data_IF_632606197367
#
_entry.id   IF_632606197367
#
_cell.length_a   1.000
_cell.length_b   1.000
_cell.length_c   1.000
_cell.angle_alpha   90.00
_cell.angle_beta   90.00
_cell.angle_gamma   90.00
#
_symmetry.space_group_name_H-M   'P 1'
#
loop_
_entity.id
_entity.type
_entity.pdbx_description
1 polymer ?
#
# COMPACT_ATOMS: atom_id res chain seq x y z
N UNK A 1 -11.57 -27.44 43.88
CA UNK A 1 -10.56 -26.12 43.83
C UNK A 1 -10.12 -25.75 42.59
N UNK A 2 -10.43 -25.96 41.11
CA UNK A 2 -9.35 -26.42 40.16
C UNK A 2 -9.75 -25.38 38.42
N UNK A 3 -10.83 -24.97 38.80
CA UNK A 3 -11.40 -24.05 37.62
C UNK A 3 -11.04 -23.09 37.44
N UNK A 4 -10.15 -22.18 38.41
CA UNK A 4 -10.53 -20.39 38.44
C UNK A 4 -8.47 -20.08 37.88
N UNK A 5 -7.83 -21.08 37.90
CA UNK A 5 -6.96 -20.38 37.25
C UNK A 5 -6.63 -20.95 35.65
N UNK A 6 -8.09 -21.58 34.72
CA UNK A 6 -7.68 -21.89 33.57
C UNK A 6 -8.45 -20.92 32.61
N UNK A 7 -9.13 -20.03 33.71
CA UNK A 7 -10.28 -19.18 32.88
C UNK A 7 -9.13 -17.68 32.59
N UNK A 8 -7.90 -17.54 34.03
CA UNK A 8 -7.45 -16.49 33.86
C UNK A 8 -5.59 -16.56 32.63
N UNK A 9 -5.86 -17.63 32.22
CA UNK A 9 -4.44 -17.66 31.27
C UNK A 9 -5.59 -17.25 29.87
N UNK A 10 -6.56 -17.75 29.59
CA UNK A 10 -7.01 -17.32 28.52
C UNK A 10 -7.36 -16.45 27.99
N UNK A 11 -7.68 -15.00 28.87
CA UNK A 11 -8.01 -14.29 28.79
C UNK A 11 -6.40 -13.34 28.32
N UNK A 12 -5.38 -13.83 29.17
CA UNK A 12 -4.52 -13.36 28.85
C UNK A 12 -3.21 -13.68 27.54
N UNK A 13 -3.83 -14.47 27.25
CA UNK A 13 -3.48 -15.09 25.75
C UNK A 13 -4.23 -14.80 24.32
N UNK A 14 -5.49 -14.20 24.77
CA UNK A 14 -6.43 -13.11 23.71
C UNK A 14 -5.89 -11.63 23.32
N UNK A 15 -5.24 -11.03 24.98
CA UNK A 15 -5.16 -9.33 24.85
C UNK A 15 -3.84 -9.50 24.34
N UNK A 16 -2.68 -10.31 24.21
CA UNK A 16 -1.19 -10.42 23.70
C UNK A 16 -1.49 -10.47 22.42
N UNK A 17 -2.64 -10.82 21.91
CA UNK A 17 -2.89 -11.12 20.22
C UNK A 17 -3.56 -9.84 19.90
N UNK A 18 -4.03 -9.10 20.23
CA UNK A 18 -5.11 -8.15 19.72
C UNK A 18 -4.05 -7.40 19.96
N UNK A 19 -3.11 -6.97 21.27
CA UNK A 19 -1.85 -6.00 20.52
C UNK A 19 -0.89 -5.87 19.88
N UNK A 20 -0.81 -7.08 19.16
CA UNK A 20 0.10 -7.17 18.31
C UNK A 20 -0.24 -7.47 17.15
N UNK A 21 -1.76 -7.20 16.50
CA UNK A 21 -2.71 -7.18 15.53
C UNK A 21 -2.68 -5.32 15.46
N UNK A 22 -2.61 -4.87 16.38
CA UNK A 22 -3.09 -2.98 15.86
C UNK A 22 -1.86 -2.88 16.08
N UNK A 23 -0.86 -2.94 16.44
CA UNK A 23 0.99 -3.12 16.13
C UNK A 23 0.94 -3.09 14.77
N UNK A 24 0.77 -4.13 14.41
CA UNK A 24 1.21 -4.22 12.62
C UNK A 24 0.33 -3.51 12.04
N UNK A 25 -0.83 -3.18 12.13
CA UNK A 25 -1.82 -2.45 11.23
C UNK A 25 -1.15 -1.29 11.07
N UNK A 26 -0.91 -0.07 12.43
CA UNK A 26 -0.13 0.70 12.45
C UNK A 26 1.26 0.87 12.02
N UNK A 27 1.96 -0.01 11.79
CA UNK A 27 3.66 -0.13 11.60
C UNK A 27 3.56 -0.10 9.94
N UNK A 28 2.04 -1.14 9.45
CA UNK A 28 1.98 -1.53 8.16
C UNK A 28 1.55 -0.08 7.31
N UNK A 29 0.85 1.02 7.92
CA UNK A 29 -0.16 1.64 7.40
C UNK A 29 1.15 2.91 7.64
N UNK A 30 2.16 3.19 8.94
CA UNK A 30 2.92 4.34 8.46
C UNK A 30 4.35 4.00 7.95
N UNK A 31 4.13 2.91 7.19
CA UNK A 31 5.24 2.66 5.98
C UNK A 31 4.51 3.14 5.02
N UNK A 32 3.32 2.85 4.63
CA UNK A 32 2.55 3.74 3.55
C UNK A 32 2.12 4.89 3.16
N UNK A 33 2.23 5.53 4.45
CA UNK A 33 2.39 6.46 4.68
C UNK A 33 3.61 7.43 3.82
N UNK A 34 4.70 6.84 4.34
CA UNK A 34 6.16 7.19 3.82
C UNK A 34 5.81 6.67 2.41
N UNK A 35 5.29 5.96 1.87
CA UNK A 35 5.62 5.82 0.42
C UNK A 35 5.08 6.18 -0.44
N UNK A 36 3.42 6.34 0.08
CA UNK A 36 2.65 8.25 -0.68
C UNK A 36 3.80 9.66 -0.85
N UNK A 37 4.28 9.51 0.24
CA UNK A 37 4.99 10.73 0.65
C UNK A 37 5.89 10.77 -0.05
N UNK A 38 6.85 10.01 -0.15
CA UNK A 38 7.65 9.81 -1.38
C UNK A 38 7.30 10.27 -2.58
N UNK A 39 6.41 9.54 -3.29
CA UNK A 39 5.72 9.62 -4.34
C UNK A 39 5.14 11.43 -4.22
N UNK A 40 4.50 11.67 -3.44
CA UNK A 40 4.24 13.49 -4.04
C UNK A 40 5.40 14.46 -3.53
N UNK A 41 6.30 13.73 -3.00
CA UNK A 41 7.55 15.08 -2.65
C UNK A 41 8.30 14.61 -3.93
N UNK A 42 8.59 13.32 -4.89
CA UNK A 42 9.55 13.33 -5.67
C UNK A 42 10.49 12.44 -5.71
N UNK A 43 10.46 12.14 -4.41
CA UNK A 43 11.65 10.92 -3.77
C UNK A 43 11.55 9.45 -4.47
N UNK A 44 11.89 9.77 -5.63
CA UNK A 44 11.68 8.29 -6.62
C UNK A 44 12.57 7.30 -5.58
N UNK A 45 13.89 7.71 -5.35
CA UNK A 45 14.51 7.03 -4.74
C UNK A 45 13.70 6.20 -3.89
N UNK A 46 13.52 6.62 -2.32
CA UNK A 46 12.92 6.15 -1.51
C UNK A 46 11.11 5.37 -1.99
N UNK A 47 10.62 6.15 -2.97
CA UNK A 47 9.25 5.16 -3.25
C UNK A 47 9.91 4.22 -3.91
N UNK A 48 10.85 4.00 -5.23
CA UNK A 48 11.62 2.47 -5.48
C UNK A 48 12.19 1.29 -4.41
N UNK A 49 12.93 1.98 -3.42
CA UNK A 49 12.97 0.81 -2.00
C UNK A 49 11.84 0.51 -1.47
N UNK A 50 10.94 1.08 -1.30
CA UNK A 50 9.42 0.62 -0.70
C UNK A 50 8.37 0.04 -1.63
N UNK A 51 8.64 0.12 -2.84
CA UNK A 51 7.97 -0.67 -4.02
C UNK A 51 8.59 -2.44 -3.59
N UNK A 52 7.36 -3.18 -4.17
CA UNK A 52 7.50 -4.53 -4.49
C UNK A 52 8.80 -5.06 -5.07
N UNK A 53 9.77 -6.12 -4.79
CA UNK A 53 11.14 -6.40 -5.62
C UNK A 53 10.60 -6.72 -7.62
N UNK A 54 9.81 -7.38 -7.37
CA UNK A 54 9.04 -7.81 -8.50
C UNK A 54 9.03 -7.34 -9.34
N UNK A 55 7.93 -5.89 -8.75
CA UNK A 55 7.83 -4.61 -9.90
C UNK A 55 8.76 -4.28 -10.43
N UNK A 56 9.69 -3.86 -9.00
CA UNK A 56 10.85 -3.15 -9.66
C UNK A 56 11.74 -3.85 -10.62
N UNK A 57 11.98 -5.08 -10.67
CA UNK A 57 12.51 -6.23 -11.44
C UNK A 57 11.60 -6.24 -12.84
N UNK A 58 10.12 -6.37 -12.91
CA UNK A 58 9.24 -5.87 -14.18
C UNK A 58 9.49 -4.69 -15.08
N UNK A 59 9.99 -3.97 -14.06
CA UNK A 59 10.36 -2.32 -14.98
C UNK A 59 11.59 -2.37 -15.27
N UNK A 60 12.66 -3.12 -15.48
CA UNK A 60 14.30 -2.97 -15.96
C UNK A 60 14.52 -2.59 -14.87
N UNK A 61 14.45 -2.88 -13.28
CA UNK A 61 15.13 -2.39 -12.03
C UNK A 61 15.38 -0.98 -11.98
N UNK A 62 15.88 -0.79 -10.41
CA UNK A 62 15.84 0.10 -10.01
C UNK A 62 15.88 1.53 -10.55
N UNK A 63 17.02 1.83 -11.12
CA UNK A 63 17.25 2.94 -12.01
C UNK A 63 16.78 3.22 -12.84
N UNK A 64 16.47 2.02 -13.68
CA UNK A 64 14.84 2.69 -15.05
C UNK A 64 13.71 2.88 -14.62
N UNK A 65 13.41 2.38 -13.16
CA UNK A 65 12.00 2.62 -12.53
C UNK A 65 11.94 4.11 -11.95
N UNK A 66 13.01 4.33 -11.39
CA UNK A 66 13.35 5.97 -11.15
C UNK A 66 13.56 6.66 -12.58
N UNK A 67 13.77 6.59 -13.41
CA UNK A 67 13.65 7.37 -14.59
C UNK A 67 12.67 7.29 -15.75
N UNK A 68 11.81 6.11 -15.37
CA UNK A 68 10.32 6.16 -15.30
C UNK A 68 9.85 6.72 -14.95
N UNK A 69 9.50 7.36 -13.26
CA UNK A 69 9.09 7.94 -12.44
C UNK A 69 9.22 9.25 -12.84
N UNK A 70 10.47 10.14 -12.69
CA UNK A 70 11.15 10.86 -13.00
C UNK A 70 10.18 11.65 -14.19
N UNK A 71 10.64 11.05 -15.48
CA UNK A 71 9.62 11.25 -16.84
C UNK A 71 8.45 11.49 -16.95
N UNK A 72 7.72 10.77 -16.02
CA UNK A 72 6.02 10.90 -15.87
C UNK A 72 5.54 11.64 -15.33
N UNK A 73 6.47 12.10 -14.69
CA UNK A 73 6.34 13.61 -13.71
C UNK A 73 6.43 14.83 -14.31
N UNK A 74 7.39 14.81 -15.03
CA UNK A 74 8.02 15.64 -15.93
C UNK A 74 6.46 16.15 -17.63
N UNK A 75 6.33 14.93 -17.79
CA UNK A 75 5.23 14.92 -18.64
C UNK A 75 4.17 15.81 -17.93
N UNK A 76 3.76 15.05 -16.71
CA UNK A 76 2.55 15.45 -15.77
C UNK A 76 2.90 17.21 -15.75
N UNK A 77 3.77 17.63 -15.80
CA UNK A 77 4.15 19.06 -15.40
C UNK A 77 4.16 19.46 -16.86
N UNK A 78 4.44 19.28 -17.58
CA UNK A 78 4.32 20.29 -18.68
C UNK A 78 2.86 20.16 -19.33
N UNK A 79 2.37 19.55 -19.05
CA UNK A 79 0.92 19.62 -19.40
C UNK A 79 0.02 20.25 -17.96
N UNK A 80 0.84 20.88 -17.24
CA UNK A 80 0.00 21.56 -16.26
C UNK A 80 -0.49 21.14 -15.21
N UNK A 81 -0.21 19.56 -15.00
CA UNK A 81 -0.79 18.77 -14.32
C UNK A 81 0.65 18.12 -12.73
N UNK A 82 0.35 17.82 -11.80
CA UNK A 82 1.15 17.60 -10.33
C UNK A 82 0.34 16.83 -8.91
N UNK A 83 1.11 16.12 -8.49
CA UNK A 83 0.58 14.87 -7.60
C UNK A 83 0.61 16.53 -6.38
N UNK A 84 -0.53 16.34 -5.86
CA UNK A 84 -0.67 17.06 -4.56
C UNK A 84 -0.24 16.54 -3.39
N UNK A 85 -1.00 15.24 -3.75
CA UNK A 85 -0.68 14.54 -2.18
C UNK A 85 -1.25 12.64 -2.38
N UNK A 86 -0.98 12.02 -1.39
CA UNK A 86 -1.61 10.99 -1.36
C UNK A 86 -1.89 10.29 -0.27
N UNK A 87 -3.23 10.21 0.21
CA UNK A 87 -3.61 10.12 1.19
C UNK A 87 -3.58 8.19 1.78
N UNK A 88 -3.21 7.62 2.33
CA UNK A 88 -3.51 6.17 2.87
C UNK A 88 -4.29 5.92 4.21
N UNK A 89 -5.14 5.02 3.79
CA UNK A 89 -6.41 5.07 5.09
C UNK A 89 -5.72 3.19 5.69
N UNK A 90 -5.97 2.95 6.86
CA UNK A 90 -5.59 2.06 7.72
C UNK A 90 -6.27 0.46 6.83
N UNK A 91 -5.33 -0.71 6.89
CA UNK A 91 -5.90 -1.86 6.43
C UNK A 91 -7.00 -2.34 7.20
N UNK A 92 -8.38 -2.87 6.57
CA UNK A 92 -8.89 -3.62 7.17
C UNK A 92 -9.05 -4.64 8.28
N UNK A 93 -7.63 -5.82 7.61
CA UNK A 93 -7.02 -6.86 7.98
C UNK A 93 -5.39 -6.86 7.28
N UNK A 94 -5.03 -7.66 8.25
CA UNK A 94 -3.67 -8.48 7.80
C UNK A 94 -4.01 -9.56 7.45
N UNK A 95 -3.56 -10.20 6.59
CA UNK A 95 -3.34 -11.74 6.13
C UNK A 95 -2.58 -12.38 6.00
N UNK A 96 -1.98 -13.65 6.88
CA UNK A 96 -0.99 -14.33 7.09
C UNK A 96 -1.32 -15.67 5.88
N UNK A 97 -0.31 -15.97 4.94
CA UNK A 97 -0.08 -17.45 4.08
C UNK A 97 1.22 -17.43 4.16
N UNK A 98 0.99 -18.33 5.04
CA UNK A 98 2.85 -19.23 4.96
C UNK A 98 3.46 -18.09 6.10
N UNK A 99 4.80 -17.63 5.62
CA UNK A 99 5.40 -17.04 6.24
C UNK A 99 5.39 -15.85 5.62
N UNK A 100 4.53 -15.48 4.43
CA UNK A 100 3.51 -13.83 4.40
C UNK A 100 2.80 -13.45 5.08
N UNK A 101 2.84 -11.89 4.42
CA UNK A 101 1.54 -11.22 5.16
C UNK A 101 1.16 -10.22 4.12
N UNK A 102 -0.30 -9.94 3.92
CA UNK A 102 -0.75 -9.17 3.00
C UNK A 102 -1.53 -8.30 3.52
N UNK A 103 -1.72 -6.84 2.91
CA UNK A 103 -2.93 -6.07 3.45
C UNK A 103 -3.39 -5.30 2.60
N UNK A 104 -4.47 -4.85 2.59
CA UNK A 104 -4.87 -3.73 1.51
C UNK A 104 -5.22 -2.55 2.06
N UNK A 105 -4.53 -1.61 1.58
CA UNK A 105 -4.64 0.13 2.11
C UNK A 105 -5.19 1.14 0.97
N UNK A 106 -6.61 1.31 1.63
CA UNK A 106 -7.40 2.48 0.35
C UNK A 106 -6.68 3.76 0.25
N UNK A 107 -6.09 4.06 -0.48
CA UNK A 107 -5.88 5.61 -1.55
C UNK A 107 -6.05 6.79 -2.06
N UNK A 108 -6.22 7.56 -1.22
CA UNK A 108 -6.79 8.60 -2.31
C UNK A 108 -5.67 9.67 -2.78
N UNK A 109 -5.79 9.61 -3.87
CA UNK A 109 -4.54 10.85 -4.94
C UNK A 109 -5.07 11.66 -4.96
N UNK A 110 -4.80 13.06 -5.24
CA UNK A 110 -4.76 14.82 -5.30
C UNK A 110 -3.76 14.67 -6.73
N UNK A 111 -4.41 15.02 -7.44
CA UNK A 111 -3.63 15.50 -8.64
C UNK A 111 -4.61 16.93 -9.75
N UNK A 112 -3.34 18.07 -9.22
CA UNK A 112 -3.65 19.59 -9.81
C UNK A 112 -3.76 19.48 -11.52
N UNK A 113 -4.93 19.58 -11.70
CA UNK A 113 -4.87 19.71 -13.43
C UNK A 113 -5.11 21.43 -13.72
N UNK A 114 -5.37 21.48 -14.88
CA UNK A 114 -5.52 23.07 -15.64
C UNK A 114 -7.03 23.58 -15.04
N UNK A 115 -8.24 22.47 -15.13
CA UNK A 115 -9.38 22.89 -14.50
C UNK A 115 -9.83 22.63 -13.38
N UNK A 116 -8.83 22.00 -12.12
CA UNK A 116 -9.05 21.95 -10.76
C UNK A 116 -8.13 21.31 -10.18
N UNK A 117 -8.82 20.27 -9.59
CA UNK A 117 -8.13 19.23 -8.87
C UNK A 117 -9.01 17.88 -9.02
N UNK A 118 -8.14 16.94 -9.79
CA UNK A 118 -8.82 15.35 -9.55
C UNK A 118 -8.48 14.79 -8.56
N UNK A 119 -9.18 13.95 -7.75
CA UNK A 119 -9.40 12.94 -6.59
C UNK A 119 -9.98 11.85 -7.15
N UNK A 120 -8.87 10.82 -7.17
CA UNK A 120 -8.90 9.26 -7.56
C UNK A 120 -8.52 8.57 -6.15
N UNK A 121 -9.59 7.62 -6.27
CA UNK A 121 -9.61 6.32 -5.07
C UNK A 121 -8.96 5.26 -5.61
N UNK A 122 -7.86 4.15 -4.74
CA UNK A 122 -6.91 3.53 -5.46
C UNK A 122 -6.75 2.59 -4.14
N UNK A 123 -5.71 2.37 -4.16
CA UNK A 123 -5.36 1.25 -3.27
C UNK A 123 -4.08 0.70 -2.93
N UNK A 124 -3.36 0.64 -2.37
CA UNK A 124 -1.87 0.14 -2.29
C UNK A 124 -2.03 -1.68 -1.78
N UNK A 125 -1.28 -2.54 -2.14
CA UNK A 125 -1.17 -3.85 -1.62
C UNK A 125 0.18 -3.91 -1.25
N UNK A 126 -0.09 -3.98 -0.15
CA UNK A 126 1.32 -4.16 1.28
C UNK A 126 2.06 -5.56 1.41
N UNK A 127 2.59 -5.99 1.13
CA UNK A 127 3.32 -7.27 0.88
C UNK A 127 4.70 -7.61 1.85
N UNK A 128 4.61 -8.12 2.77
CA UNK A 128 6.12 -8.65 3.85
C UNK A 128 6.46 -9.92 3.49
N UNK A 129 7.31 -10.31 3.25
CA UNK A 129 8.01 -11.81 3.29
C UNK A 129 8.67 -12.80 4.37
N UNK A 130 8.39 -11.26 5.69
CA UNK A 130 9.45 -11.48 6.90
C UNK A 130 8.56 -11.68 7.93
N UNK A 131 7.53 -11.68 7.90
CA UNK A 131 5.96 -12.05 9.20
C UNK A 131 6.13 -10.75 9.71
N UNK A 132 5.89 -9.29 9.17
CA UNK A 132 5.86 -8.48 8.94
C UNK A 132 7.03 -7.44 9.53
N UNK A 133 7.79 -7.53 9.80
CA UNK A 133 9.07 -6.75 10.01
C UNK A 133 9.41 -5.73 8.79
N UNK A 134 8.89 -6.26 7.84
CA UNK A 134 9.39 -5.31 6.60
C UNK A 134 8.15 -4.99 5.72
N UNK A 135 7.48 -4.33 4.83
CA UNK A 135 6.81 -4.22 4.28
C UNK A 135 6.98 -3.43 2.81
N UNK A 136 6.50 -3.56 1.69
CA UNK A 136 6.96 -3.23 0.41
C UNK A 136 5.68 -3.17 -0.03
N UNK A 137 5.29 -1.86 -1.16
CA UNK A 137 3.87 -1.81 -1.77
C UNK A 137 3.81 -1.76 -3.40
N UNK A 138 2.90 -1.98 -3.74
CA UNK A 138 2.31 -2.54 -4.82
C UNK A 138 1.14 -1.40 -5.18
N UNK A 139 1.31 -0.22 -6.38
CA UNK A 139 0.11 0.15 -7.29
C UNK A 139 -0.79 -0.93 -7.49
N UNK A 140 -2.02 -1.01 -6.62
CA UNK A 140 -3.08 -1.62 -6.91
C UNK A 140 -4.29 -1.31 -8.50
N UNK A 141 -4.30 -0.46 -8.50
CA UNK A 141 -4.72 0.35 -10.34
C UNK A 141 -4.52 0.01 -10.94
N UNK A 142 -3.17 -0.39 -11.61
CA UNK A 142 -2.63 -0.90 -12.43
C UNK A 142 -2.04 -2.40 -12.50
N UNK A 143 -2.59 -3.22 -11.44
CA UNK A 143 -2.10 -4.61 -11.41
C UNK A 143 -3.32 -5.74 -11.54
N UNK A 144 -4.83 -5.42 -11.70
CA UNK A 144 -5.92 -6.30 -11.39
C UNK A 144 -5.51 -7.35 -12.08
N UNK A 145 -5.16 -7.13 -13.72
CA UNK A 145 -4.98 -8.26 -14.93
C UNK A 145 -3.84 -9.21 -14.41
N UNK A 146 -2.69 -8.83 -14.10
CA UNK A 146 -1.57 -9.00 -13.77
C UNK A 146 -0.79 -9.54 -12.12
N UNK A 147 -2.01 -9.34 -11.39
CA UNK A 147 -2.06 -9.83 -9.83
C UNK A 147 -1.51 -11.27 -10.02
N UNK A 148 -2.28 -12.24 -10.42
CA UNK A 148 -1.91 -13.37 -10.36
C UNK A 148 -0.12 -13.89 -10.30
N UNK A 149 0.59 -13.16 -11.83
CA UNK A 149 1.65 -13.15 -12.06
C UNK A 149 2.26 -12.40 -11.07
N UNK A 150 2.38 -11.34 -10.53
CA UNK A 150 3.26 -10.73 -9.83
C UNK A 150 2.90 -11.25 -8.43
N UNK A 151 1.67 -11.43 -8.01
CA UNK A 151 1.83 -12.54 -5.88
C UNK A 151 0.68 -13.75 -6.58
N UNK A 152 1.08 -14.71 -7.16
CA UNK A 152 0.57 -15.83 -7.44
C UNK A 152 -0.34 -16.38 -5.97
N UNK A 153 0.66 -16.46 -4.71
CA UNK A 153 -0.24 -16.48 -3.17
C UNK A 153 -0.85 -15.44 -2.51
N UNK A 154 -1.61 -15.02 -3.60
CA UNK A 154 -2.24 -13.37 -3.31
C UNK A 154 -3.44 -14.21 -2.35
N UNK A 155 -4.14 -14.39 -1.62
CA UNK A 155 -4.80 -14.97 -0.35
C UNK A 155 -6.45 -14.13 -0.60
N UNK A 156 -7.63 -15.15 -1.15
CA UNK A 156 -8.49 -15.22 -1.82
C UNK A 156 -9.57 -14.08 -1.52
N UNK A 157 -8.91 -14.57 0.53
CA UNK A 157 -10.02 -13.82 1.03
C UNK A 157 -9.63 -11.84 0.95
N UNK A 158 -8.93 -11.74 0.77
CA UNK A 158 -8.73 -10.20 0.43
C UNK A 158 -8.97 -9.67 -0.89
N UNK A 159 -10.55 -9.40 -1.06
CA UNK A 159 -10.99 -8.53 -1.95
C UNK A 159 -10.45 -7.48 -2.19
N UNK A 160 -10.05 -7.18 -3.68
CA UNK A 160 -9.69 -5.74 -4.21
C UNK A 160 -10.71 -5.13 -4.27
N UNK A 161 -10.18 -3.86 -4.23
CA UNK A 161 -11.73 -2.42 -4.18
C UNK A 161 -12.30 -2.55 -5.22
N UNK A 162 -13.03 -1.96 -6.15
CA UNK A 162 -13.30 -1.45 -7.05
C UNK A 162 -12.83 -0.52 -7.55
N UNK A 163 -12.20 -0.62 -9.47
CA UNK A 163 -11.86 1.05 -9.37
C UNK A 163 -12.87 2.28 -9.63
N UNK A 164 -12.96 3.32 -8.42
CA UNK A 164 -13.80 4.30 -9.10
C UNK A 164 -13.02 5.00 -10.32
N UNK A 165 -14.62 6.07 -10.72
CA UNK A 165 -13.85 6.75 -11.97
C UNK A 165 -13.50 7.78 -10.74
N UNK A 166 -11.98 8.98 -11.42
CA UNK A 166 -11.54 10.02 -10.77
C UNK A 166 -12.70 11.06 -10.68
N UNK A 167 -12.91 11.72 -10.22
CA UNK A 167 -13.88 13.07 -9.60
C UNK A 167 -13.04 14.08 -9.79
N UNK A 168 -13.34 15.12 -10.80
CA UNK A 168 -13.00 16.55 -11.09
C UNK A 168 -13.70 17.32 -9.83
N UNK A 169 -12.79 18.01 -8.87
CA UNK A 169 -13.09 19.00 -8.13
C UNK A 169 -12.68 20.46 -8.89
N UNK A 170 -13.57 21.34 -9.25
CA UNK A 170 -13.45 22.95 -10.13
C UNK A 170 -12.87 23.52 -8.97
N UNK A 171 -11.92 24.55 -9.80
CA UNK A 171 -11.34 26.37 -9.20
C UNK A 171 -12.53 26.52 -8.66
#
# INVERSE_FOLDING_TARGET
MTYRTSLMLIAIAVCVQLASADSQTERVRALAAKNSAALSSGNYARLVELTYPKIVEMIGGRDKMIETLRRGSEDMKAHGSAILGAEVSEPKEVVTVGDRQFAILPMTVRVRVPDGTLRSTGFLIAVSEDHGKTWTFIDGAGLKEKLAQVLPEFPPQLLLPPREQPVLEPK
#
